data_IF_111482251201
#
_entry.id   IF_111482251201
#
_cell.length_a   1.000
_cell.length_b   1.000
_cell.length_c   1.000
_cell.angle_alpha   90.00
_cell.angle_beta   90.00
_cell.angle_gamma   90.00
#
_symmetry.space_group_name_H-M   'P 1'
#
loop_
_entity.id
_entity.type
_entity.pdbx_description
1 polymer ?
#
# COMPACT_ATOMS: atom_id res chain seq x y z
N UNK A 1 -28.71 6.85 -33.74
CA UNK A 1 -27.28 5.85 -33.73
C UNK A 1 -26.58 6.12 -32.53
N UNK A 2 -26.86 5.76 -31.38
CA UNK A 2 -26.75 5.61 -29.95
C UNK A 2 -26.32 4.25 -29.24
N UNK A 3 -26.49 3.41 -30.36
CA UNK A 3 -26.71 1.81 -29.73
C UNK A 3 -25.38 0.81 -29.82
N UNK A 4 -24.22 1.51 -29.88
CA UNK A 4 -23.21 1.23 -29.93
C UNK A 4 -22.05 1.08 -28.67
N UNK A 5 -22.56 2.30 -27.88
CA UNK A 5 -21.56 2.52 -26.72
C UNK A 5 -22.04 1.86 -25.76
N UNK A 6 -23.34 1.35 -25.93
CA UNK A 6 -23.70 0.63 -24.54
C UNK A 6 -23.15 -1.13 -24.42
N UNK A 7 -22.26 -1.58 -25.40
CA UNK A 7 -21.97 -2.85 -25.56
C UNK A 7 -20.69 -3.30 -24.89
N UNK A 8 -20.08 -2.04 -24.71
CA UNK A 8 -18.83 -2.49 -23.93
C UNK A 8 -18.65 -2.50 -22.53
N UNK A 9 -19.73 -1.63 -21.80
CA UNK A 9 -20.24 -1.97 -20.71
C UNK A 9 -20.67 -3.00 -19.99
N UNK A 10 -21.15 -3.98 -20.70
CA UNK A 10 -21.90 -5.17 -19.99
C UNK A 10 -20.90 -5.98 -19.61
N UNK A 11 -19.73 -6.03 -20.00
CA UNK A 11 -18.42 -6.59 -19.25
C UNK A 11 -17.59 -6.71 -18.22
N UNK A 12 -17.67 -5.30 -17.34
CA UNK A 12 -16.48 -5.04 -16.22
C UNK A 12 -17.62 -4.69 -15.03
N UNK A 13 -18.80 -4.96 -15.32
CA UNK A 13 -19.43 -4.75 -14.17
C UNK A 13 -20.29 -5.97 -12.55
N UNK A 14 -19.85 -6.72 -12.97
CA UNK A 14 -20.17 -8.10 -12.07
C UNK A 14 -19.23 -8.59 -11.00
N UNK A 15 -17.69 -7.78 -11.23
CA UNK A 15 -16.55 -7.87 -10.42
C UNK A 15 -16.89 -6.70 -8.93
N UNK A 16 -16.79 -5.65 -9.03
CA UNK A 16 -16.82 -4.77 -8.71
C UNK A 16 -17.96 -5.00 -7.12
N UNK A 17 -18.95 -5.54 -6.69
CA UNK A 17 -19.68 -5.78 -5.54
C UNK A 17 -20.45 -4.13 -5.46
N UNK A 18 -20.44 -2.96 -6.12
CA UNK A 18 -21.46 -1.55 -5.68
C UNK A 18 -22.58 -2.26 -5.31
N UNK A 19 -23.44 -1.92 -3.90
CA UNK A 19 -24.53 -2.01 -3.29
C UNK A 19 -25.45 -1.10 -3.51
N UNK A 20 -24.83 0.59 -4.10
CA UNK A 20 -25.63 1.87 -3.70
C UNK A 20 -25.03 2.70 -5.00
N UNK A 21 -25.90 2.92 -5.97
CA UNK A 21 -25.90 3.60 -6.83
C UNK A 21 -26.73 5.15 -6.70
N UNK A 22 -26.54 6.14 -5.73
CA UNK A 22 -27.09 6.90 -5.62
C UNK A 22 -27.34 8.08 -6.40
N UNK A 23 -28.34 8.81 -7.71
CA UNK A 23 -27.85 9.34 -8.33
C UNK A 23 -28.67 10.93 -8.00
N UNK A 24 -27.82 11.82 -7.60
CA UNK A 24 -28.47 12.96 -7.69
C UNK A 24 -28.06 13.58 -8.83
N UNK A 25 -29.03 14.94 -9.15
CA UNK A 25 -30.03 15.55 -10.44
C UNK A 25 -28.16 16.28 -11.08
N UNK A 26 -27.51 17.10 -10.55
CA UNK A 26 -26.31 17.52 -11.33
C UNK A 26 -25.83 16.88 -12.36
N UNK A 27 -25.61 15.46 -12.31
CA UNK A 27 -24.84 14.71 -13.19
C UNK A 27 -25.27 14.99 -14.42
N UNK A 28 -25.96 14.97 -14.91
CA UNK A 28 -26.71 15.52 -16.48
C UNK A 28 -26.13 16.51 -17.79
N UNK A 29 -25.23 16.97 -17.19
CA UNK A 29 -24.59 18.00 -18.11
C UNK A 29 -22.87 17.84 -17.76
N UNK A 30 -21.76 17.06 -17.08
CA UNK A 30 -21.23 16.50 -17.11
C UNK A 30 -20.62 15.42 -17.07
N UNK A 31 -21.23 14.28 -17.20
CA UNK A 31 -20.91 12.78 -16.76
C UNK A 31 -19.56 12.54 -16.47
N UNK A 32 -18.66 12.71 -17.40
CA UNK A 32 -17.55 12.29 -17.78
C UNK A 32 -16.38 13.27 -16.99
N UNK A 33 -16.94 14.52 -16.15
CA UNK A 33 -16.08 15.46 -15.45
C UNK A 33 -16.88 15.14 -14.08
N UNK A 34 -18.18 15.09 -14.37
CA UNK A 34 -18.47 14.85 -12.20
C UNK A 34 -18.13 13.60 -11.87
N UNK A 35 -18.08 12.22 -13.01
CA UNK A 35 -17.35 11.08 -12.79
C UNK A 35 -15.76 11.03 -12.35
N UNK A 36 -15.17 11.80 -13.26
CA UNK A 36 -13.57 12.17 -12.77
C UNK A 36 -13.62 12.59 -11.87
N UNK A 37 -14.15 13.87 -11.39
CA UNK A 37 -13.74 14.61 -9.85
C UNK A 37 -14.01 13.71 -8.70
N UNK A 38 -15.66 12.88 -9.01
CA UNK A 38 -15.91 11.89 -7.53
C UNK A 38 -14.60 10.29 -7.21
N UNK A 39 -14.51 10.42 -9.07
CA UNK A 39 -13.04 9.08 -8.92
C UNK A 39 -11.90 9.37 -8.08
N UNK A 40 -11.53 10.97 -8.60
CA UNK A 40 -10.71 11.52 -8.12
C UNK A 40 -10.42 11.52 -6.39
N UNK A 41 -11.71 12.24 -6.09
CA UNK A 41 -11.95 12.18 -4.33
C UNK A 41 -11.91 11.34 -3.96
N UNK A 42 -13.07 9.85 -4.77
CA UNK A 42 -13.28 9.13 -3.92
C UNK A 42 -11.44 8.06 -3.57
N UNK A 43 -10.17 8.45 -4.83
CA UNK A 43 -9.32 7.84 -4.95
C UNK A 43 -8.31 8.33 -3.64
N UNK A 44 -8.22 9.61 -3.37
CA UNK A 44 -7.86 10.65 -2.43
C UNK A 44 -7.99 9.86 -0.86
N UNK A 45 -9.22 9.90 -0.91
CA UNK A 45 -9.93 9.34 0.40
C UNK A 45 -9.20 7.85 0.81
N UNK A 46 -9.00 7.10 -0.66
CA UNK A 46 -9.38 5.58 -0.20
C UNK A 46 -7.37 5.46 0.03
N UNK A 47 -6.69 6.30 -0.60
CA UNK A 47 -4.77 7.08 -0.30
C UNK A 47 -4.67 7.26 0.89
N UNK A 48 -5.79 8.14 1.57
CA UNK A 48 -5.66 8.32 2.84
C UNK A 48 -6.14 7.39 3.89
N UNK A 49 -6.87 6.79 3.78
CA UNK A 49 -7.00 5.38 4.67
C UNK A 49 -5.86 4.25 4.51
N UNK A 50 -5.46 3.78 3.06
CA UNK A 50 -4.61 3.11 3.44
C UNK A 50 -2.85 3.51 4.24
N UNK A 51 -2.81 4.61 3.23
CA UNK A 51 -1.27 5.52 4.42
C UNK A 51 -1.68 5.11 5.77
N UNK A 52 -3.15 5.94 6.57
CA UNK A 52 -3.03 5.56 7.86
C UNK A 52 -3.22 3.96 8.40
N UNK A 53 -3.37 2.83 7.70
CA UNK A 53 -3.06 1.22 7.81
C UNK A 53 -1.72 1.12 7.72
N UNK A 54 -1.15 2.26 6.67
CA UNK A 54 0.57 1.45 7.15
C UNK A 54 1.25 2.05 7.95
N UNK A 55 0.91 3.23 8.45
CA UNK A 55 1.39 4.00 9.89
C UNK A 55 0.85 3.20 10.68
N UNK A 56 0.15 2.56 11.17
CA UNK A 56 -0.90 2.04 12.14
C UNK A 56 0.40 0.40 12.25
N UNK A 57 0.17 0.10 11.49
CA UNK A 57 0.91 -0.84 11.51
C UNK A 57 3.01 -0.81 11.51
N UNK A 58 3.06 0.76 11.26
CA UNK A 58 4.54 1.03 11.97
C UNK A 58 4.61 0.98 13.22
N UNK A 59 3.92 1.84 13.45
CA UNK A 59 3.68 2.25 14.96
C UNK A 59 3.50 1.20 15.72
N UNK A 60 2.58 0.11 15.46
CA UNK A 60 2.20 -1.36 16.22
C UNK A 60 3.89 -1.90 16.07
N UNK A 61 4.66 -2.09 15.36
CA UNK A 61 5.34 -2.81 15.06
C UNK A 61 6.34 -1.99 15.95
N UNK A 62 6.85 -0.76 16.01
CA UNK A 62 7.81 0.05 16.54
C UNK A 62 7.26 -0.47 18.75
N UNK A 63 6.38 -0.53 18.94
CA UNK A 63 6.34 -0.95 20.35
C UNK A 63 5.97 -2.45 20.23
N UNK A 64 5.96 -3.29 19.22
CA UNK A 64 5.77 -4.81 19.48
C UNK A 64 7.49 -4.74 19.71
N UNK A 65 8.27 -4.04 18.97
CA UNK A 65 9.36 -4.54 18.47
C UNK A 65 10.70 -3.60 19.05
N UNK A 66 10.47 -2.59 19.23
CA UNK A 66 11.02 -1.32 19.75
C UNK A 66 12.44 -0.81 18.34
N UNK A 67 11.32 -1.24 17.26
CA UNK A 67 12.14 -0.74 15.95
C UNK A 67 11.21 0.32 15.22
N UNK A 68 11.76 0.95 14.47
CA UNK A 68 10.69 2.04 13.78
C UNK A 68 10.93 1.76 12.49
N UNK A 69 9.57 1.86 11.37
CA UNK A 69 9.70 1.60 10.09
C UNK A 69 9.27 2.64 9.42
N UNK A 70 10.16 3.61 8.75
CA UNK A 70 9.73 5.00 7.84
C UNK A 70 9.52 4.55 6.56
N UNK A 71 7.80 4.42 6.66
CA UNK A 71 7.75 4.37 4.71
C UNK A 71 7.89 5.61 4.08
N UNK A 72 8.35 5.78 3.02
CA UNK A 72 8.55 6.36 1.67
C UNK A 72 7.38 6.31 1.11
N UNK A 73 6.80 7.80 0.26
CA UNK A 73 5.89 7.95 -0.52
C UNK A 73 6.18 6.67 -1.61
N UNK A 74 6.69 6.65 -2.38
CA UNK A 74 7.12 5.27 -3.16
C UNK A 74 6.58 3.74 -2.71
N UNK A 75 6.71 3.64 -1.33
CA UNK A 75 6.44 2.38 -0.59
C UNK A 75 5.17 2.47 -0.44
N UNK A 76 4.90 3.35 -0.07
CA UNK A 76 3.26 3.74 0.24
C UNK A 76 2.46 3.14 -1.40
N UNK A 77 3.12 3.99 -1.96
CA UNK A 77 2.28 4.03 -3.46
C UNK A 77 2.43 2.51 -4.14
N UNK A 78 3.59 1.94 -3.38
CA UNK A 78 3.65 0.26 -4.39
C UNK A 78 2.43 -0.43 -3.03
N UNK A 79 2.47 -0.43 -1.82
CA UNK A 79 1.78 -1.17 -1.13
C UNK A 79 0.30 -1.14 -1.47
N UNK A 80 -0.34 0.34 -1.83
CA UNK A 80 -1.66 0.34 -2.74
C UNK A 80 -1.72 -0.42 -3.81
N UNK A 81 -1.10 -0.24 -4.89
CA UNK A 81 -0.90 -1.32 -6.06
C UNK A 81 -0.62 -2.59 -5.86
N UNK A 82 0.33 -3.14 -4.88
CA UNK A 82 -0.42 -4.21 -4.15
C UNK A 82 -1.66 -5.18 -3.67
N UNK A 83 -2.10 -3.92 -2.74
CA UNK A 83 -3.19 -4.29 -1.58
C UNK A 83 -4.52 -4.21 -3.64
N UNK A 84 -4.24 -3.66 -4.06
CA UNK A 84 -5.69 -3.40 -5.39
C UNK A 84 -5.45 -5.06 -6.26
N UNK A 85 -3.85 -5.26 -6.36
CA UNK A 85 -4.09 -6.61 -7.46
C UNK A 85 -4.41 -7.28 -6.54
N UNK A 86 -4.08 -7.52 -5.33
CA UNK A 86 -4.04 -8.90 -4.13
C UNK A 86 -5.61 -9.01 -3.76
N UNK A 87 -6.31 -7.74 -4.12
CA UNK A 87 -7.57 -7.64 -3.55
C UNK A 87 -7.15 -7.53 -1.79
N UNK A 88 -6.70 -7.43 -0.96
CA UNK A 88 -6.39 -7.74 0.35
C UNK A 88 -6.04 -6.00 1.15
N UNK A 89 -6.08 -5.89 1.89
CA UNK A 89 -6.28 -4.96 3.23
C UNK A 89 -4.57 -4.44 3.09
N UNK A 90 -4.09 -3.06 2.99
CA UNK A 90 -2.87 -2.80 3.11
C UNK A 90 -2.10 -3.34 4.30
N UNK A 91 -2.59 -3.34 5.31
CA UNK A 91 -2.32 -4.32 6.70
C UNK A 91 -2.06 -5.39 6.54
N UNK A 92 -3.08 -5.78 5.66
CA UNK A 92 -2.57 -7.45 5.36
C UNK A 92 -1.69 -8.15 4.33
N UNK A 93 -1.40 -6.74 3.63
CA UNK A 93 -0.07 -7.00 2.61
C UNK A 93 1.23 -6.73 3.32
N UNK A 94 1.62 -5.17 4.63
CA UNK A 94 1.87 -5.04 4.95
C UNK A 94 2.90 -6.78 5.98
N UNK A 95 1.83 -7.01 6.99
CA UNK A 95 2.00 -7.76 7.79
C UNK A 95 2.47 -9.03 7.20
N UNK A 96 1.99 -9.90 5.97
CA UNK A 96 2.73 -10.71 4.88
C UNK A 96 4.34 -10.66 4.35
N UNK A 97 4.62 -9.43 3.61
CA UNK A 97 5.68 -8.59 2.66
C UNK A 97 6.60 -8.45 4.25
N UNK A 98 6.07 -7.95 5.44
CA UNK A 98 7.50 -7.66 6.63
C UNK A 98 7.41 -9.05 7.28
N UNK A 99 6.68 -10.31 7.26
CA UNK A 99 6.70 -11.64 8.72
C UNK A 99 8.35 -11.57 8.95
N UNK A 100 9.40 -11.04 8.06
CA UNK A 100 10.68 -11.67 8.03
C UNK A 100 11.35 -10.52 8.89
N UNK A 101 10.88 -9.53 8.62
CA UNK A 101 11.58 -7.80 9.23
C UNK A 101 11.84 -8.09 10.71
N UNK A 102 10.87 -8.15 11.64
CA UNK A 102 11.53 -7.95 13.17
C UNK A 102 12.21 -8.68 13.42
N UNK A 103 12.77 -9.80 13.09
CA UNK A 103 13.58 -11.01 13.18
C UNK A 103 15.17 -10.41 12.50
N UNK A 104 15.07 -10.29 11.41
CA UNK A 104 16.39 -9.42 10.11
C UNK A 104 16.93 -8.39 11.30
N UNK A 105 15.79 -7.36 11.32
CA UNK A 105 15.99 -5.85 11.12
C UNK A 105 16.58 -6.21 13.22
N UNK A 106 16.16 -7.10 13.98
CA UNK A 106 17.24 -7.11 15.15
C UNK A 106 18.25 -7.05 15.84
N UNK A 107 18.60 -8.34 14.41
CA UNK A 107 19.62 -8.88 14.15
C UNK A 107 20.79 -7.60 13.84
N UNK A 108 20.38 -7.01 12.47
CA UNK A 108 21.05 -5.46 12.52
C UNK A 108 20.95 -4.34 13.61
N UNK A 109 19.92 -4.71 14.05
CA UNK A 109 20.03 -3.23 15.52
C UNK A 109 21.15 -3.71 16.58
N UNK A 110 21.18 -4.96 16.97
CA UNK A 110 22.31 -5.10 17.38
C UNK A 110 23.68 -5.46 17.19
N UNK A 111 23.86 -5.66 16.04
CA UNK A 111 25.14 -5.27 15.61
C UNK A 111 25.47 -3.82 15.70
N UNK A 112 24.90 -3.35 14.83
CA UNK A 112 24.77 -1.55 14.17
C UNK A 112 24.49 -0.34 15.38
N UNK A 113 23.55 -0.59 16.34
CA UNK A 113 22.78 0.23 17.18
C UNK A 113 21.95 0.70 16.50
N UNK A 114 21.18 0.86 15.01
CA UNK A 114 20.22 1.08 14.43
C UNK A 114 18.96 0.64 14.88
N UNK A 115 17.91 1.26 15.26
CA UNK A 115 16.95 0.97 15.52
C UNK A 115 15.63 1.43 14.33
N UNK A 116 16.02 2.46 13.34
CA UNK A 116 14.73 2.75 12.63
C UNK A 116 15.63 2.72 11.40
N UNK A 117 14.83 2.19 10.12
CA UNK A 117 15.04 1.63 9.30
C UNK A 117 13.33 2.07 7.99
N UNK A 118 14.66 2.64 6.40
CA UNK A 118 13.73 3.33 5.86
C UNK A 118 13.35 2.39 4.88
N UNK A 119 12.00 1.88 4.54
CA UNK A 119 11.12 1.05 3.70
C UNK A 119 10.92 1.94 2.29
N UNK A 120 11.69 1.47 1.54
CA UNK A 120 11.38 2.26 -0.03
C UNK A 120 10.66 1.23 -0.64
N UNK A 121 10.13 1.30 -2.30
CA UNK A 121 9.58 0.63 -3.42
C UNK A 121 10.45 -0.78 -3.40
N UNK A 122 11.72 -1.00 -3.59
CA UNK A 122 12.10 -1.64 -3.43
C UNK A 122 12.59 -3.13 -1.92
N UNK A 123 12.31 -2.03 -0.58
CA UNK A 123 12.05 -3.07 0.21
C UNK A 123 10.34 -3.68 -0.13
N UNK A 124 9.68 -2.73 -0.61
CA UNK A 124 8.42 -3.14 -0.59
C UNK A 124 8.32 -4.18 -1.76
N UNK A 125 8.76 -4.55 -2.69
CA UNK A 125 8.52 -5.30 -3.99
C UNK A 125 9.85 -6.69 -3.79
N UNK A 126 10.52 -6.33 -3.32
CA UNK A 126 11.81 -7.20 -2.90
C UNK A 126 11.97 -7.45 -0.89
N UNK A 127 11.34 -7.95 -0.30
CA UNK A 127 11.34 -7.56 1.49
C UNK A 127 12.58 -8.47 1.59
N UNK A 128 12.84 -9.39 1.09
CA UNK A 128 13.73 -11.06 1.52
C UNK A 128 15.06 -10.07 1.57
N UNK A 129 15.24 -9.54 -0.42
CA UNK A 129 16.66 -9.55 -0.91
C UNK A 129 16.86 -8.54 0.02
N UNK A 130 16.26 -7.28 0.20
CA UNK A 130 16.61 -6.24 0.92
C UNK A 130 17.16 -6.57 2.46
N UNK A 131 16.16 -7.43 3.31
CA UNK A 131 16.78 -7.69 4.34
C UNK A 131 17.66 -8.71 4.82
N UNK A 132 17.90 -9.49 3.84
CA UNK A 132 19.50 -9.95 3.44
C UNK A 132 20.48 -9.41 3.22
N UNK A 133 20.42 -8.42 2.37
CA UNK A 133 21.61 -7.45 2.04
C UNK A 133 22.23 -6.40 3.42
N UNK A 134 20.59 -5.97 3.96
CA UNK A 134 21.28 -4.94 5.31
C UNK A 134 21.71 -6.01 6.19
N UNK A 135 21.45 -7.37 6.10
CA UNK A 135 21.81 -7.96 7.17
C UNK A 135 23.71 -8.20 6.84
N UNK A 136 23.84 -8.75 5.47
CA UNK A 136 25.02 -8.82 5.30
C UNK A 136 26.08 -7.11 5.29
N UNK A 137 25.44 -6.22 5.16
CA UNK A 137 26.18 -4.89 5.24
C UNK A 137 26.14 -4.97 6.68
N UNK A 138 25.75 -5.25 7.80
CA UNK A 138 25.61 -5.22 9.05
C UNK A 138 26.67 -6.18 9.70
N UNK A 139 27.28 -6.99 9.36
CA UNK A 139 28.52 -8.11 9.35
C UNK A 139 29.23 -7.93 8.73
N UNK A 140 29.59 -7.07 7.73
CA UNK A 140 30.64 -6.59 6.86
C UNK A 140 31.69 -5.35 8.17
N UNK A 141 31.20 -4.20 8.66
CA UNK A 141 31.64 -3.59 9.68
C UNK A 141 32.01 -4.18 11.02
N UNK A 142 31.73 -4.92 10.87
CA UNK A 142 32.50 -6.01 12.08
C UNK A 142 34.19 -6.75 12.15
N UNK A 143 34.14 -6.92 10.50
CA UNK A 143 35.52 -7.29 9.77
C UNK A 143 36.59 -6.23 9.98
#
# INVERSE_FOLDING_TARGET
MFERVFRDFKFELPSAGIREFRLTLPVLRDPAGALATMLAAGQEAHLSVMRGEVQQFADRFEKEHGLRLDFRAAAVTALIELSRKEGRTARAICEDRFKDFPYGLKLIARNTGRTTFTIGKVAVDRPDKTLSLWITESYGRQA
#
